data_IF_840334302958
#
_entry.id   IF_840334302958
#
_cell.length_a   1.000
_cell.length_b   1.000
_cell.length_c   1.000
_cell.angle_alpha   90.00
_cell.angle_beta   90.00
_cell.angle_gamma   90.00
#
_symmetry.space_group_name_H-M   'P 1'
#
loop_
_entity.id
_entity.type
_entity.pdbx_description
1 polymer ?
#
# COMPACT_ATOMS: atom_id res chain seq x y z
N UNK A 1 6.38 -2.09 11.07
CA UNK A 1 6.76 -2.08 10.24
C UNK A 1 5.36 -2.76 10.04
N UNK A 2 5.02 -2.42 8.54
CA UNK A 2 3.22 -3.55 7.96
C UNK A 2 3.50 -4.65 7.44
N UNK A 3 2.88 -5.21 8.42
CA UNK A 3 2.88 -7.08 7.82
C UNK A 3 1.34 -7.32 7.26
N UNK A 4 1.24 -7.70 6.18
CA UNK A 4 -0.49 -8.01 6.01
C UNK A 4 -0.67 -9.53 6.03
N UNK A 5 -1.47 -10.27 6.23
CA UNK A 5 -1.69 -11.76 6.36
C UNK A 5 -2.50 -11.98 5.07
N UNK A 6 -1.48 -12.38 3.44
CA UNK A 6 -2.12 -11.71 2.28
C UNK A 6 -2.28 -13.76 2.13
N UNK A 7 -3.13 -13.73 1.97
CA UNK A 7 -3.73 -15.12 1.24
C UNK A 7 -4.02 -15.68 -0.28
N UNK A 8 -3.45 -16.04 -0.95
CA UNK A 8 -3.96 -16.21 -2.31
C UNK A 8 -5.03 -17.03 -2.89
N UNK A 9 -6.40 -16.28 -2.60
CA UNK A 9 -7.59 -17.07 -3.10
C UNK A 9 -7.78 -17.13 -4.23
N UNK A 10 -8.72 -17.84 -4.64
CA UNK A 10 -9.42 -18.67 -5.68
C UNK A 10 -9.94 -16.83 -6.09
N UNK A 11 -9.02 -16.55 -7.48
CA UNK A 11 -9.87 -15.36 -7.85
C UNK A 11 -9.31 -14.02 -7.64
N UNK A 12 -8.39 -14.05 -6.92
CA UNK A 12 -7.46 -12.52 -6.52
C UNK A 12 -6.17 -12.66 -6.67
N UNK A 13 -5.52 -11.81 -6.63
CA UNK A 13 -3.92 -11.94 -6.59
C UNK A 13 -3.70 -10.98 -5.25
N UNK A 14 -2.10 -11.45 -5.48
CA UNK A 14 -1.51 -11.06 -3.74
C UNK A 14 -1.58 -8.93 -4.19
N UNK A 15 -1.53 -8.62 -5.19
CA UNK A 15 -1.40 -7.52 -5.42
C UNK A 15 -2.64 -6.95 -5.15
N UNK A 16 -3.52 -7.39 -5.81
CA UNK A 16 -4.99 -7.16 -4.80
C UNK A 16 -5.12 -7.00 -3.87
N UNK A 17 -5.13 -8.22 -3.25
CA UNK A 17 -5.31 -7.88 -2.06
C UNK A 17 -4.05 -7.08 -0.96
N UNK A 18 -3.14 -6.74 -1.17
CA UNK A 18 -1.98 -5.63 -0.92
C UNK A 18 -2.61 -4.62 -0.91
N UNK A 19 -3.14 -3.83 -2.03
CA UNK A 19 -4.06 -2.87 -2.47
C UNK A 19 -4.97 -2.48 -1.21
N UNK A 20 -5.81 -3.35 -1.49
CA UNK A 20 -7.24 -3.24 -0.59
C UNK A 20 -7.24 -3.19 0.62
N UNK A 21 -6.05 -3.58 1.23
CA UNK A 21 -5.43 -3.51 2.42
C UNK A 21 -5.08 -2.32 2.64
N UNK A 22 -4.02 -2.05 1.99
CA UNK A 22 -3.44 -0.47 1.97
C UNK A 22 -4.78 0.84 2.03
N UNK A 23 -5.44 0.40 1.20
CA UNK A 23 -6.24 1.71 0.49
C UNK A 23 -7.05 1.70 1.69
N UNK A 24 -7.83 0.54 2.66
CA UNK A 24 -8.21 0.49 3.62
C UNK A 24 -7.84 1.06 5.12
N UNK A 25 -6.67 1.12 5.00
CA UNK A 25 -6.10 1.55 6.13
C UNK A 25 -5.70 3.00 6.19
N UNK A 26 -5.39 3.03 4.80
CA UNK A 26 -5.50 5.05 4.79
C UNK A 26 -6.73 5.61 4.63
N UNK A 27 -8.25 4.78 4.11
CA UNK A 27 -8.88 5.58 3.43
C UNK A 27 -9.54 5.56 5.67
N UNK A 28 -9.39 4.77 6.44
CA UNK A 28 -10.18 4.50 7.33
C UNK A 28 -9.31 5.34 9.18
N UNK A 29 -7.97 5.77 8.65
CA UNK A 29 -6.80 6.56 9.44
C UNK A 29 -6.16 5.57 9.68
N UNK A 30 -5.95 4.63 9.85
CA UNK A 30 -5.08 3.88 10.14
C UNK A 30 -3.45 4.04 9.69
N UNK A 31 -3.33 4.64 8.62
CA UNK A 31 -1.85 5.27 8.20
C UNK A 31 -2.15 6.58 7.71
N UNK A 32 -1.50 7.87 8.73
CA UNK A 32 -2.32 8.72 8.85
C UNK A 32 -1.44 9.61 7.24
N UNK A 33 -2.22 10.72 6.69
CA UNK A 33 -1.06 11.64 6.26
C UNK A 33 -0.12 12.10 6.09
N UNK A 34 1.15 11.70 5.09
CA UNK A 34 2.40 12.37 5.57
C UNK A 34 3.43 11.13 6.08
N UNK A 35 2.63 10.12 6.29
CA UNK A 35 3.12 9.40 6.82
C UNK A 35 4.42 8.09 5.61
N UNK A 36 5.57 7.79 5.56
CA UNK A 36 5.93 7.51 4.35
C UNK A 36 6.11 5.72 4.82
N UNK A 37 5.67 4.94 3.46
CA UNK A 37 5.52 3.90 3.61
C UNK A 37 7.01 3.17 3.60
N UNK A 38 7.40 1.72 3.87
CA UNK A 38 8.35 0.81 3.72
C UNK A 38 8.77 1.07 2.21
N UNK A 39 9.79 0.95 2.10
CA UNK A 39 10.43 0.90 0.61
C UNK A 39 9.34 -0.90 -0.22
N UNK A 40 9.86 -0.24 -1.11
CA UNK A 40 9.30 -1.77 -2.05
C UNK A 40 9.63 -3.11 -1.45
N UNK A 41 10.85 -3.05 -1.14
CA UNK A 41 11.79 -4.21 -1.13
C UNK A 41 11.42 -4.25 0.01
N UNK A 42 11.80 -3.20 0.93
CA UNK A 42 11.26 -3.56 2.61
C UNK A 42 9.78 -4.18 2.77
N UNK A 43 8.72 -3.82 2.01
CA UNK A 43 7.55 -4.71 2.20
C UNK A 43 7.29 -5.76 1.59
N UNK A 44 8.10 -6.00 0.85
CA UNK A 44 8.42 -6.84 -0.32
C UNK A 44 8.60 -8.12 0.87
N UNK A 45 9.78 -8.00 1.35
CA UNK A 45 10.77 -8.73 2.20
C UNK A 45 9.73 -8.95 3.37
N UNK A 46 9.26 -8.55 3.78
CA UNK A 46 8.25 -8.30 5.00
C UNK A 46 7.18 -9.12 5.28
N UNK A 47 6.42 -9.55 3.57
CA UNK A 47 5.68 -9.85 3.49
C UNK A 47 5.52 -11.16 2.58
N UNK A 48 6.72 -11.53 2.78
CA UNK A 48 7.60 -12.53 1.50
C UNK A 48 6.92 -12.72 0.13
N UNK A 49 6.28 -11.39 -0.27
CA UNK A 49 5.78 -11.39 -1.62
C UNK A 49 7.20 -10.68 -2.16
N UNK A 50 6.85 -10.82 -3.89
CA UNK A 50 7.67 -10.09 -4.80
C UNK A 50 7.83 -8.50 -5.11
N UNK A 51 8.78 -8.39 -5.19
CA UNK A 51 8.70 -6.83 -5.28
C UNK A 51 7.69 -5.96 -6.40
N UNK A 52 7.98 -6.83 -7.52
CA UNK A 52 6.65 -6.29 -8.44
C UNK A 52 5.41 -6.43 -7.64
N UNK A 53 4.82 -7.10 -7.26
CA UNK A 53 3.65 -7.13 -6.69
C UNK A 53 3.48 -6.04 -5.71
N UNK A 54 4.72 -5.58 -4.96
CA UNK A 54 4.23 -4.25 -3.75
C UNK A 54 4.72 -2.79 -4.92
N UNK A 55 5.34 -3.29 -5.92
CA UNK A 55 4.94 -1.84 -7.00
C UNK A 55 4.13 -1.59 -7.96
N UNK A 56 3.50 -2.64 -7.92
CA UNK A 56 2.07 -2.81 -8.62
C UNK A 56 0.96 -1.91 -7.86
N UNK A 57 1.12 -2.61 -6.53
CA UNK A 57 0.00 -2.09 -5.99
C UNK A 57 0.34 -0.78 -5.23
N UNK A 58 1.65 -0.13 -5.16
CA UNK A 58 2.07 1.42 -4.69
C UNK A 58 1.35 2.15 -6.20
N UNK A 59 2.20 1.98 -7.23
CA UNK A 59 1.33 2.94 -8.53
C UNK A 59 0.23 2.91 -8.45
N UNK A 60 -1.10 1.69 -8.36
CA UNK A 60 -2.10 2.05 -8.44
C UNK A 60 -2.35 2.67 -7.59
N UNK A 61 -2.07 2.91 -6.15
CA UNK A 61 -2.24 3.67 -5.17
C UNK A 61 -1.94 5.18 -5.41
N UNK A 62 -0.89 4.89 -6.18
CA UNK A 62 -0.32 6.58 -6.59
C UNK A 62 -1.52 7.25 -7.87
N UNK A 63 -1.84 6.29 -8.79
CA UNK A 63 -2.55 6.71 -9.61
C UNK A 63 -4.47 6.80 -9.24
N UNK A 64 -4.43 6.76 -8.47
CA UNK A 64 -6.06 6.38 -7.63
C UNK A 64 -5.87 7.73 -6.70
N UNK A 65 -4.91 8.55 -6.60
CA UNK A 65 -4.61 9.16 -5.47
C UNK A 65 -4.41 9.53 -3.83
N UNK A 66 -4.21 8.50 -3.63
CA UNK A 66 -3.96 7.49 -2.23
C UNK A 66 -2.60 7.89 -1.39
N UNK A 67 -1.86 7.75 -2.51
CA UNK A 67 -0.14 7.79 -1.99
C UNK A 67 0.35 8.90 -3.07
N UNK A 68 1.54 9.83 -2.73
CA UNK A 68 2.11 9.82 -3.90
C UNK A 68 4.34 9.93 -3.18
N UNK A 69 4.68 9.71 -4.58
CA UNK A 69 5.73 9.73 -4.62
C UNK A 69 6.72 10.65 -4.44
N UNK A 70 8.01 10.47 -4.06
CA UNK A 70 9.26 11.74 -3.93
C UNK A 70 10.46 11.16 -4.37
N UNK A 71 10.56 11.58 -5.42
CA UNK A 71 12.13 11.17 -5.88
C UNK A 71 13.09 10.90 -4.80
N UNK A 72 13.58 9.73 -4.75
CA UNK A 72 14.48 9.57 -3.98
C UNK A 72 14.31 9.19 -2.62
N UNK A 73 13.14 9.54 -2.15
CA UNK A 73 12.62 9.55 -1.03
C UNK A 73 11.48 8.45 -0.52
N UNK A 74 10.66 7.82 -1.30
CA UNK A 74 9.91 6.73 -1.72
C UNK A 74 8.30 7.05 -1.85
N UNK A 75 7.39 6.32 -0.94
CA UNK A 75 6.17 6.48 -1.60
C UNK A 75 5.95 7.02 0.25
N UNK A 76 4.41 8.20 -0.14
CA UNK A 76 4.15 8.97 1.35
C UNK A 76 2.62 8.56 1.10
N UNK A 77 1.81 8.97 2.13
CA UNK A 77 0.42 8.46 2.25
C UNK A 77 -0.47 9.90 1.96
N UNK A 78 -1.40 10.53 1.02
CA UNK A 78 -1.82 11.24 0.31
C UNK A 78 -2.45 11.99 1.55
N UNK A 79 -3.03 12.99 1.72
CA UNK A 79 -4.49 13.40 2.03
C UNK A 79 -5.21 13.06 1.72
N UNK A 80 -6.28 12.32 2.11
CA UNK A 80 -7.68 11.63 1.53
C UNK A 80 -8.66 11.85 2.52
N UNK A 81 -9.85 12.31 1.87
CA UNK A 81 -10.91 12.43 3.08
C UNK A 81 -11.43 10.68 3.13
N UNK A 82 -11.12 10.79 4.45
CA UNK A 82 -11.61 9.56 5.43
C UNK A 82 -12.99 9.09 5.41
N UNK A 83 -12.55 7.67 5.27
CA UNK A 83 -14.28 6.93 5.02
C UNK A 83 -15.05 7.07 6.30
N UNK A 84 -16.03 7.65 6.47
CA UNK A 84 -16.87 7.96 8.09
C UNK A 84 -17.12 5.95 8.29
N UNK A 85 -16.67 5.97 9.68
CA UNK A 85 -17.17 4.77 10.70
C UNK A 85 -18.14 3.90 10.83
#
# INVERSE_FOLDING_TARGET
MLHYELEKKKGSSLYEELYQKLKEDILRGRILPGTKLPSKRELARDNGISVKTVLSAYEQLVVEGYLYSKEKKGYFVAAVEAMPE
#
